data_IF_263413608485
#
_entry.id   IF_263413608485
#
_cell.length_a   1.000
_cell.length_b   1.000
_cell.length_c   1.000
_cell.angle_alpha   90.00
_cell.angle_beta   90.00
_cell.angle_gamma   90.00
#
_symmetry.space_group_name_H-M   'P 1'
#
loop_
_entity.id
_entity.type
_entity.pdbx_description
1 polymer ?
#
# COMPACT_ATOMS: atom_id res chain seq x y z
N UNK A 1 -1.99 19.60 25.59
CA UNK A 1 -2.39 18.74 25.99
C UNK A 1 -2.85 17.11 26.18
N UNK A 2 -2.22 16.31 26.70
CA UNK A 2 -2.64 15.19 26.56
C UNK A 2 -3.74 14.23 27.76
N UNK A 3 -4.41 13.53 26.57
CA UNK A 3 -5.59 13.01 27.89
C UNK A 3 -5.16 11.45 27.96
N UNK A 4 -5.08 11.03 29.45
CA UNK A 4 -4.60 9.62 29.47
C UNK A 4 -5.54 8.92 29.58
N UNK A 5 -5.40 7.48 28.75
CA UNK A 5 -5.88 6.47 29.07
C UNK A 5 -5.32 5.67 29.67
N UNK A 6 -6.14 4.89 30.56
CA UNK A 6 -5.92 3.57 31.05
C UNK A 6 -6.08 1.92 29.95
N UNK A 7 -4.90 1.59 29.58
CA UNK A 7 -5.00 0.41 28.38
C UNK A 7 -4.51 -0.68 29.03
N UNK A 8 -4.79 -2.04 28.48
CA UNK A 8 -3.68 -3.13 29.00
C UNK A 8 -3.29 -3.76 27.80
N UNK A 9 -2.16 -3.90 27.68
CA UNK A 9 -0.85 -4.50 27.19
C UNK A 9 -0.84 -6.01 26.99
N UNK A 10 -0.60 -7.12 25.78
CA UNK A 10 0.04 -7.86 25.77
C UNK A 10 1.36 -7.88 26.69
N UNK A 11 1.93 -8.82 27.43
CA UNK A 11 2.99 -8.85 28.18
C UNK A 11 4.18 -8.35 27.30
N UNK A 12 4.46 -9.04 26.30
CA UNK A 12 5.26 -9.09 25.23
C UNK A 12 5.59 -7.79 25.15
N UNK A 13 4.63 -7.40 24.24
CA UNK A 13 4.52 -5.96 23.53
C UNK A 13 4.70 -5.04 24.97
N UNK A 14 4.64 -4.48 26.36
CA UNK A 14 4.87 -4.36 27.19
C UNK A 14 6.55 -4.48 27.26
N UNK A 15 6.86 -5.24 27.40
CA UNK A 15 8.46 -5.73 27.17
C UNK A 15 8.87 -4.81 26.45
N UNK A 16 8.69 -5.26 25.07
CA UNK A 16 9.50 -4.54 23.83
C UNK A 16 9.76 -3.20 24.00
N UNK A 17 8.76 -2.51 24.55
CA UNK A 17 7.77 -1.01 24.83
C UNK A 17 9.14 -0.50 25.75
N UNK A 18 9.16 -1.40 26.55
CA UNK A 18 10.37 -0.58 27.98
C UNK A 18 11.54 -0.94 27.18
N UNK A 19 12.01 -2.15 26.63
CA UNK A 19 13.30 -2.10 25.96
C UNK A 19 14.12 -1.09 24.86
N UNK A 20 12.71 -0.79 24.37
CA UNK A 20 13.06 0.93 23.41
C UNK A 20 13.39 1.87 24.41
N UNK A 21 12.45 2.06 25.16
CA UNK A 21 12.59 3.57 26.50
C UNK A 21 13.93 3.23 26.64
N UNK A 22 14.18 1.70 27.68
CA UNK A 22 15.92 1.70 28.44
C UNK A 22 16.68 1.27 27.16
N UNK A 23 16.74 1.24 25.78
CA UNK A 23 17.59 1.62 25.11
C UNK A 23 17.80 2.99 24.53
N UNK A 24 17.20 4.25 25.16
CA UNK A 24 17.01 5.31 24.63
C UNK A 24 16.98 5.87 23.11
N UNK A 25 15.87 4.84 22.31
CA UNK A 25 15.49 5.34 21.25
C UNK A 25 14.01 5.94 21.35
N UNK A 26 13.19 6.13 22.51
CA UNK A 26 12.23 6.82 23.14
C UNK A 26 12.19 7.58 23.99
N UNK A 27 11.60 8.85 24.56
CA UNK A 27 11.87 9.73 25.59
C UNK A 27 11.02 8.62 26.77
N UNK A 28 9.83 8.44 26.82
CA UNK A 28 8.73 7.68 27.63
C UNK A 28 7.99 6.82 26.41
N UNK A 29 7.67 6.05 27.20
CA UNK A 29 6.45 4.85 26.55
C UNK A 29 5.22 5.59 26.35
N UNK A 30 4.40 6.70 26.98
CA UNK A 30 3.84 7.35 25.72
C UNK A 30 4.07 7.77 24.44
N UNK A 31 5.22 8.37 24.01
CA UNK A 31 6.15 9.46 22.84
C UNK A 31 5.75 7.47 21.83
N UNK A 32 6.20 6.56 22.40
CA UNK A 32 6.46 5.33 21.61
C UNK A 32 4.94 4.68 21.41
N UNK A 33 3.91 5.18 22.42
CA UNK A 33 3.03 4.80 21.77
C UNK A 33 2.01 5.88 20.81
N UNK A 34 2.06 7.01 21.25
CA UNK A 34 1.67 8.11 20.08
C UNK A 34 2.28 7.98 18.69
N UNK A 35 3.45 7.53 18.41
CA UNK A 35 3.83 7.71 17.17
C UNK A 35 3.47 6.40 16.40
N UNK A 36 3.19 5.06 17.44
CA UNK A 36 2.63 3.79 16.89
C UNK A 36 1.33 3.62 16.33
N UNK A 37 0.46 4.61 17.31
CA UNK A 37 -0.59 5.34 16.79
C UNK A 37 -0.52 5.95 15.61
N UNK A 38 0.06 7.08 15.21
CA UNK A 38 0.24 7.57 14.29
C UNK A 38 0.74 6.83 12.77
N UNK A 39 1.60 6.34 12.63
CA UNK A 39 2.22 5.07 12.05
C UNK A 39 1.18 4.60 11.43
N UNK A 40 0.52 3.82 12.37
CA UNK A 40 -0.80 2.99 12.17
C UNK A 40 -1.89 3.80 11.50
N UNK A 41 -2.38 4.53 11.72
CA UNK A 41 -3.24 5.52 11.16
C UNK A 41 -2.68 5.95 9.65
N UNK A 42 -1.47 6.26 9.47
CA UNK A 42 -0.93 6.12 8.08
C UNK A 42 -0.66 5.19 7.20
N UNK A 43 -0.70 3.94 7.84
CA UNK A 43 -0.57 2.86 7.27
C UNK A 43 -2.12 2.40 6.46
N UNK A 44 -3.59 2.64 7.84
CA UNK A 44 -4.56 2.31 7.20
C UNK A 44 -4.98 3.71 5.90
N UNK A 45 -4.58 4.78 6.01
CA UNK A 45 -5.23 5.19 4.65
C UNK A 45 -3.99 5.23 3.32
N UNK A 46 -3.21 4.35 3.55
CA UNK A 46 -2.28 4.70 2.33
C UNK A 46 -3.04 3.00 1.45
N UNK A 47 -3.14 2.16 2.67
CA UNK A 47 -4.26 0.97 2.63
C UNK A 47 -5.51 1.22 1.62
N UNK A 48 -6.51 1.97 2.25
CA UNK A 48 -7.54 2.37 1.88
C UNK A 48 -7.46 2.95 0.70
N UNK A 49 -6.21 3.74 0.13
CA UNK A 49 -6.50 4.26 -0.81
C UNK A 49 -5.75 3.61 -1.82
N UNK A 50 -4.62 2.61 -1.52
CA UNK A 50 -4.68 1.27 -2.17
C UNK A 50 -5.55 0.62 -2.98
N UNK A 51 -6.48 -0.20 -1.56
CA UNK A 51 -7.72 -0.81 -2.03
C UNK A 51 -8.81 -0.19 -3.04
N UNK A 52 -8.71 1.52 -2.54
CA UNK A 52 -9.66 1.95 -3.77
C UNK A 52 -9.10 2.21 -4.70
N UNK A 53 -8.01 2.48 -5.82
CA UNK A 53 -7.15 2.15 -7.00
C UNK A 53 -7.53 0.30 -7.51
N UNK A 54 -7.56 -0.34 -6.66
CA UNK A 54 -7.75 -2.11 -7.25
C UNK A 54 -9.21 -2.13 -7.37
N UNK A 55 -10.11 -1.23 -6.61
CA UNK A 55 -11.66 -1.57 -6.85
C UNK A 55 -12.09 -0.45 -8.29
N UNK A 56 -10.95 0.40 -8.41
CA UNK A 56 -11.34 1.27 -9.50
C UNK A 56 -11.13 0.25 -10.64
N UNK A 57 -9.93 -0.07 -10.61
CA UNK A 57 -9.52 -1.15 -11.95
C UNK A 57 -10.52 -1.92 -12.29
N UNK A 58 -11.10 -2.79 -11.17
CA UNK A 58 -11.70 -3.78 -11.46
C UNK A 58 -13.02 -3.53 -12.15
N UNK A 59 -13.63 -2.58 -11.56
CA UNK A 59 -14.96 -1.59 -11.66
C UNK A 59 -14.66 -1.40 -13.48
N UNK A 60 -13.70 -0.59 -13.70
CA UNK A 60 -13.32 -0.21 -15.06
C UNK A 60 -12.91 -1.43 -16.49
N UNK A 61 -12.85 -2.67 -15.25
CA UNK A 61 -12.47 -4.02 -16.05
C UNK A 61 -13.75 -4.74 -16.44
N UNK A 62 -15.12 -4.52 -15.54
CA UNK A 62 -16.15 -5.39 -15.48
C UNK A 62 -17.41 -4.61 -16.57
N UNK A 63 -17.00 -3.29 -16.16
CA UNK A 63 -17.83 -1.87 -17.12
C UNK A 63 -17.17 -1.51 -18.94
N UNK A 64 -16.20 -2.29 -19.13
CA UNK A 64 -15.63 -2.59 -20.18
C UNK A 64 -16.86 -2.81 -21.48
N UNK A 65 -16.96 -2.27 -22.44
CA UNK A 65 -18.16 -2.82 -23.37
C UNK A 65 -17.16 -3.82 -24.21
N UNK A 66 -15.87 -3.57 -24.56
CA UNK A 66 -15.32 -4.45 -25.36
C UNK A 66 -15.68 -6.06 -25.31
N UNK A 67 -15.97 -6.82 -26.37
CA UNK A 67 -15.72 -8.29 -26.19
C UNK A 67 -14.66 -8.72 -25.48
N UNK A 68 -14.92 -9.74 -25.15
CA UNK A 68 -13.32 -10.55 -24.49
C UNK A 68 -12.30 -11.20 -25.60
N UNK A 69 -11.46 -10.77 -25.42
CA UNK A 69 -10.25 -11.49 -26.55
C UNK A 69 -9.98 -12.67 -25.96
N UNK A 70 -9.39 -13.67 -27.13
CA UNK A 70 -8.42 -14.90 -27.09
C UNK A 70 -7.12 -14.16 -26.53
N UNK A 71 -6.27 -15.43 -25.80
CA UNK A 71 -4.67 -15.36 -25.73
C UNK A 71 -4.02 -14.94 -27.28
N UNK A 72 -4.75 -15.86 -28.19
CA UNK A 72 -3.78 -15.63 -29.67
C UNK A 72 -4.25 -14.17 -30.24
N UNK A 73 -5.51 -13.61 -30.03
CA UNK A 73 -5.78 -12.10 -30.08
C UNK A 73 -4.56 -11.28 -29.91
N UNK A 74 -4.57 -11.09 -28.63
CA UNK A 74 -3.66 -10.62 -27.39
C UNK A 74 -2.77 -10.77 -27.74
N UNK A 75 -2.11 -11.68 -28.27
CA UNK A 75 -0.30 -11.80 -28.38
C UNK A 75 -0.28 -11.17 -29.92
N UNK A 76 -0.77 -11.54 -30.81
CA UNK A 76 -1.00 -10.50 -32.16
C UNK A 76 -1.18 -9.01 -31.87
N UNK A 77 -2.13 -8.88 -31.05
CA UNK A 77 -1.91 -7.23 -30.88
C UNK A 77 -0.66 -6.84 -29.77
N UNK A 78 0.00 -7.49 -29.13
CA UNK A 78 1.01 -6.86 -28.61
C UNK A 78 2.37 -6.85 -29.31
N UNK A 79 2.66 -8.19 -30.23
CA UNK A 79 3.48 -8.32 -30.99
C UNK A 79 3.64 -6.88 -32.44
N UNK A 80 2.35 -6.74 -32.70
CA UNK A 80 2.17 -5.33 -33.11
C UNK A 80 2.89 -3.97 -33.30
N UNK A 81 2.27 -4.19 -31.65
CA UNK A 81 2.47 -3.03 -30.61
C UNK A 81 3.94 -2.69 -31.03
N UNK A 82 4.51 -4.01 -30.40
CA UNK A 82 5.99 -4.23 -30.42
C UNK A 82 6.73 -3.94 -31.83
N UNK A 83 6.42 -4.27 -32.52
CA UNK A 83 7.10 -3.88 -34.19
C UNK A 83 6.80 -2.82 -34.29
N UNK A 84 5.73 -2.02 -34.05
CA UNK A 84 5.12 -0.02 -34.44
C UNK A 84 6.63 0.58 -33.82
N UNK A 85 6.58 0.31 -32.59
CA UNK A 85 7.66 0.99 -31.61
C UNK A 85 8.73 0.60 -31.45
N UNK A 86 9.41 -0.35 -32.50
CA UNK A 86 11.19 -0.49 -32.54
C UNK A 86 11.00 0.24 -34.06
N UNK A 87 9.87 0.75 -34.70
CA UNK A 87 10.04 0.74 -36.48
C UNK A 87 10.04 2.60 -36.38
N UNK A 88 9.26 2.97 -35.42
CA UNK A 88 9.39 4.25 -34.72
C UNK A 88 10.49 4.75 -33.78
N UNK A 89 11.33 4.03 -33.03
CA UNK A 89 12.39 4.08 -32.80
C UNK A 89 13.78 3.93 -33.56
N UNK A 90 13.34 3.35 -34.95
CA UNK A 90 14.49 3.20 -36.15
C UNK A 90 14.19 4.43 -36.93
N UNK A 91 13.18 5.11 -36.81
CA UNK A 91 13.05 6.37 -37.56
C UNK A 91 13.46 7.88 -37.00
N UNK A 92 13.75 7.52 -36.05
CA UNK A 92 14.38 8.43 -34.76
C UNK A 92 15.51 8.65 -34.68
#
# INVERSE_FOLDING_TARGET
MGETISITLAPDTLRAVRESVEAGEYASVDALLDEAVHALQRQRREDAERLDDIRARIRRSLDDPRPPLSIDEVEAHMEALFAQTRDERRRA
#
